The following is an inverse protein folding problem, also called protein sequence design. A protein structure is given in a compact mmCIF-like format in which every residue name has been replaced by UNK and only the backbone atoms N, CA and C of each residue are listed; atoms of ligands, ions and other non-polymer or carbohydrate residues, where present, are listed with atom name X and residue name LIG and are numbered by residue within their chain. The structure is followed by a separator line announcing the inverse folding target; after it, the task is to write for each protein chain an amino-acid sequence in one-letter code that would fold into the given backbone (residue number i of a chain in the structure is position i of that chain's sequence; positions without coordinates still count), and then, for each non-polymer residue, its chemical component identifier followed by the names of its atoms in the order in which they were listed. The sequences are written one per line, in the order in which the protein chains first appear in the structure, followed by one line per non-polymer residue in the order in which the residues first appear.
data_IF_566286155683
#
_entry.id   IF_566286155683
#
_cell.length_a   1.000
_cell.length_b   1.000
_cell.length_c   1.000
_cell.angle_alpha   90.00
_cell.angle_beta   90.00
_cell.angle_gamma   90.00
#
_symmetry.space_group_name_H-M   'P 1'
#
loop_
_entity.id
_entity.type
_entity.pdbx_description
1 polymer ?
#
# COMPACT_ATOMS: atom_id res chain seq x y z
N UNK A 1 2.48 19.45 -51.13
CA UNK A 1 2.64 18.36 -51.56
C UNK A 1 3.79 17.16 -50.45
N UNK A 2 4.21 17.33 -49.37
CA UNK A 2 5.14 16.74 -49.07
C UNK A 2 4.11 15.59 -47.74
N UNK A 3 2.81 16.77 -47.20
CA UNK A 3 2.18 16.50 -46.15
C UNK A 3 1.22 15.24 -46.97
N UNK A 4 1.07 15.21 -48.32
CA UNK A 4 0.30 14.35 -48.33
C UNK A 4 0.58 12.85 -48.57
N UNK A 5 1.77 12.80 -49.18
CA UNK A 5 2.82 11.25 -49.25
C UNK A 5 2.97 10.77 -48.21
N UNK A 6 3.29 11.50 -46.88
CA UNK A 6 3.27 10.70 -45.62
C UNK A 6 2.10 10.22 -45.25
N UNK A 7 0.82 10.54 -45.24
CA UNK A 7 -0.41 9.71 -45.04
C UNK A 7 -0.95 8.44 -45.60
N UNK A 8 -0.28 8.76 -47.52
CA UNK A 8 -0.31 7.86 -47.61
C UNK A 8 0.70 6.19 -47.91
N UNK A 9 1.98 6.36 -46.93
CA UNK A 9 2.87 5.38 -46.64
C UNK A 9 2.88 5.07 -45.26
N UNK A 10 2.31 5.97 -44.87
CA UNK A 10 1.86 5.22 -43.25
C UNK A 10 0.50 5.13 -42.53
N UNK A 11 -0.24 5.23 -43.05
CA UNK A 11 -1.86 5.00 -43.57
C UNK A 11 -2.71 5.80 -42.07
N UNK A 12 -3.58 5.64 -41.09
CA UNK A 12 -4.17 6.48 -40.42
C UNK A 12 -3.07 7.00 -38.98
N UNK A 13 -2.99 8.23 -38.95
CA UNK A 13 -1.91 8.88 -38.55
C UNK A 13 -2.40 8.57 -36.50
N UNK A 14 -3.49 8.44 -36.47
CA UNK A 14 -4.08 7.91 -35.22
C UNK A 14 -3.85 6.39 -34.86
N UNK A 15 -3.70 5.70 -35.61
CA UNK A 15 -3.52 4.61 -35.71
C UNK A 15 -1.59 3.79 -34.75
N UNK A 16 -1.69 3.97 -33.98
CA UNK A 16 -0.04 4.00 -33.47
C UNK A 16 0.53 2.64 -33.87
N UNK A 17 -0.17 1.54 -33.97
CA UNK A 17 0.37 0.06 -34.63
C UNK A 17 0.89 0.10 -35.81
N UNK A 18 0.29 1.51 -37.09
CA UNK A 18 0.81 1.79 -38.28
C UNK A 18 2.30 2.70 -37.97
N UNK A 19 2.59 2.94 -37.20
CA UNK A 19 3.70 3.78 -37.26
C UNK A 19 4.81 3.54 -36.88
N UNK A 20 5.92 3.97 -38.12
CA UNK A 20 7.67 3.48 -37.89
C UNK A 20 7.88 3.70 -36.26
N UNK A 21 8.05 1.66 -35.97
CA UNK A 21 8.64 1.18 -34.78
C UNK A 21 9.99 1.06 -34.91
N UNK A 22 10.98 1.72 -33.71
CA UNK A 22 12.53 1.74 -33.20
C UNK A 22 12.35 -0.13 -33.18
N UNK A 23 13.39 -0.39 -34.05
CA UNK A 23 13.78 -1.63 -33.94
C UNK A 23 14.36 -1.94 -32.44
N UNK A 24 13.26 -3.16 -31.97
CA UNK A 24 13.18 -3.70 -30.25
C UNK A 24 12.94 -2.57 -29.61
N UNK A 25 11.74 -1.35 -29.73
CA UNK A 25 11.12 -0.22 -29.14
C UNK A 25 10.50 -1.69 -28.42
N UNK A 26 9.39 -2.41 -28.54
CA UNK A 26 8.10 -3.23 -28.19
C UNK A 26 9.29 -4.30 -27.56
N UNK A 27 10.46 -4.98 -27.45
CA UNK A 27 10.99 -5.31 -26.59
C UNK A 27 11.03 -4.45 -25.04
N UNK A 28 11.44 -3.49 -25.45
CA UNK A 28 11.91 -2.66 -24.01
C UNK A 28 10.53 -2.19 -23.47
N UNK A 29 9.57 -2.23 -23.93
CA UNK A 29 8.03 -1.32 -23.67
C UNK A 29 7.00 -2.92 -23.01
N UNK A 30 7.05 -4.00 -23.54
CA UNK A 30 7.25 -5.15 -22.96
C UNK A 30 7.68 -5.36 -21.85
N UNK A 31 9.07 -5.14 -21.68
CA UNK A 31 9.74 -5.31 -20.44
C UNK A 31 9.21 -4.23 -19.25
N UNK A 32 8.88 -2.90 -19.59
CA UNK A 32 8.27 -2.46 -18.84
C UNK A 32 7.08 -2.32 -18.68
N UNK A 33 5.81 -2.80 -19.09
CA UNK A 33 4.73 -3.50 -18.50
C UNK A 33 4.77 -4.54 -18.03
N UNK A 34 5.52 -5.62 -18.32
CA UNK A 34 5.57 -7.03 -17.82
C UNK A 34 6.39 -6.70 -16.63
N UNK A 35 7.11 -5.66 -15.81
CA UNK A 35 7.44 -5.36 -14.72
C UNK A 35 6.32 -4.69 -13.80
N UNK A 36 5.13 -4.40 -14.62
CA UNK A 36 4.03 -3.64 -13.68
C UNK A 36 3.12 -4.91 -13.55
N UNK A 37 3.38 -5.68 -12.17
CA UNK A 37 2.24 -6.45 -11.63
C UNK A 37 1.08 -5.49 -11.04
N UNK A 38 -0.22 -6.48 -11.00
CA UNK A 38 -1.21 -5.69 -10.80
C UNK A 38 -0.97 -4.97 -8.88
N UNK A 39 -0.86 -3.91 -9.10
CA UNK A 39 -0.77 -3.36 -7.57
C UNK A 39 -1.64 -3.69 -6.22
N UNK A 40 -2.96 -3.77 -6.90
CA UNK A 40 -3.54 -4.38 -5.78
C UNK A 40 -2.96 -6.04 -5.14
N UNK A 41 -2.34 -6.55 -6.42
CA UNK A 41 -2.01 -7.92 -5.09
C UNK A 41 -0.57 -7.78 -4.80
N UNK A 42 0.32 -6.32 -4.07
CA UNK A 42 1.19 -6.19 -3.73
C UNK A 42 0.52 -6.45 -1.85
N UNK A 43 1.78 -6.95 -1.49
CA UNK A 43 1.36 -6.87 -0.03
C UNK A 43 2.07 -5.66 0.58
N UNK A 44 1.44 -4.87 1.51
CA UNK A 44 1.74 -3.99 2.70
C UNK A 44 1.10 -2.95 1.86
N UNK A 45 1.86 -1.49 2.60
CA UNK A 45 0.79 -0.18 2.30
C UNK A 45 0.71 -0.06 1.15
N UNK A 46 1.80 -0.14 -0.05
CA UNK A 46 1.36 -0.04 -1.36
C UNK A 46 -0.27 -0.86 -1.60
N UNK A 47 -0.12 -2.11 -1.74
CA UNK A 47 -1.42 -2.69 -2.04
C UNK A 47 -2.55 -2.46 -1.59
N UNK A 48 -2.48 -2.46 0.13
CA UNK A 48 -3.68 -2.10 0.66
C UNK A 48 -4.30 -0.80 0.50
N UNK A 49 -3.01 0.21 0.15
CA UNK A 49 -3.65 2.13 -0.47
C UNK A 49 -4.57 1.88 -1.32
N UNK A 50 -3.60 0.79 -3.13
CA UNK A 50 -4.28 0.63 -4.13
C UNK A 50 -5.50 -0.35 -3.96
N UNK A 51 -5.89 -0.88 -3.15
CA UNK A 51 -7.04 -1.62 -2.73
C UNK A 51 -8.72 -0.87 -2.64
N UNK A 52 -7.65 0.03 -1.75
CA UNK A 52 -8.88 1.12 -0.78
C UNK A 52 -9.12 2.30 -2.12
N UNK A 53 -8.17 2.55 -2.93
CA UNK A 53 -7.98 3.62 -3.30
C UNK A 53 -8.25 3.03 -5.17
N UNK A 54 -8.63 3.94 -6.23
CA UNK A 54 -8.57 3.64 -7.15
C UNK A 54 -7.50 4.96 -8.21
N UNK A 55 -6.93 5.44 -9.01
CA UNK A 55 -6.53 6.16 -9.56
C UNK A 55 -7.55 7.14 -9.28
N UNK A 56 -9.06 7.30 -9.92
CA UNK A 56 -9.81 8.76 -10.13
C UNK A 56 -9.75 9.35 -8.60
N UNK A 57 -10.24 8.12 -7.14
CA UNK A 57 -10.30 8.17 -6.35
C UNK A 57 -8.93 9.00 -5.65
N UNK A 58 -8.10 8.22 -5.60
CA UNK A 58 -7.01 8.78 -5.63
C UNK A 58 -6.25 10.65 -6.07
N UNK A 59 -7.08 11.05 -7.05
CA UNK A 59 -7.06 12.22 -7.63
C UNK A 59 -7.58 12.89 -7.15
N UNK A 60 -9.07 12.96 -6.28
CA UNK A 60 -9.96 13.58 -6.06
C UNK A 60 -9.76 13.49 -4.24
N UNK A 61 -9.24 12.51 -3.94
CA UNK A 61 -9.07 12.58 -2.28
C UNK A 61 -7.89 13.06 -1.87
N UNK A 62 -6.72 12.81 -2.37
CA UNK A 62 -5.27 13.40 -2.40
C UNK A 62 -4.85 14.55 -3.07
N UNK A 63 -5.23 14.56 -4.16
CA UNK A 63 -4.47 15.44 -5.62
C UNK A 63 -6.01 16.15 -5.94
N UNK A 64 -6.81 16.87 -5.11
CA UNK A 64 -7.88 17.48 -5.82
C UNK A 64 -7.54 19.17 -6.76
N UNK A 65 -7.64 18.98 -8.03
CA UNK A 65 -7.72 20.22 -8.94
C UNK A 65 -6.52 19.92 -9.70
N UNK A 66 -5.80 19.18 -9.85
CA UNK A 66 -4.44 18.51 -10.27
C UNK A 66 -4.64 17.80 -11.50
N UNK A 67 -5.84 17.34 -11.52
CA UNK A 67 -6.16 16.39 -12.56
C UNK A 67 -8.11 17.26 -12.90
N UNK A 68 -8.25 17.02 -14.51
CA UNK A 68 -9.77 17.76 -14.59
C UNK A 68 -10.07 16.88 -16.06
N UNK A 69 -10.80 16.34 -15.75
CA UNK A 69 -11.58 15.11 -16.85
C UNK A 69 -12.12 15.24 -17.80
N UNK A 70 -11.72 15.37 -18.70
CA UNK A 70 -12.11 15.85 -20.43
C UNK A 70 -13.87 15.03 -20.91
N UNK A 71 -13.78 15.55 -21.36
CA UNK A 71 -15.03 14.66 -22.27
C UNK A 71 -14.82 13.33 -22.96
N UNK A 72 -13.56 12.62 -23.15
CA UNK A 72 -13.35 11.47 -23.44
C UNK A 72 -13.12 10.85 -22.11
N UNK A 73 -13.89 9.42 -21.56
CA UNK A 73 -13.75 8.75 -20.22
C UNK A 73 -12.63 8.41 -20.30
N UNK A 74 -11.77 7.86 -19.25
CA UNK A 74 -10.39 7.91 -18.84
C UNK A 74 -9.24 8.53 -19.21
N UNK A 75 -9.95 10.18 -19.84
CA UNK A 75 -8.97 10.75 -19.98
C UNK A 75 -8.62 11.85 -19.13
N UNK A 76 -7.50 12.60 -18.65
CA UNK A 76 -7.44 13.68 -17.58
C UNK A 76 -6.34 14.77 -18.43
N UNK A 77 -6.62 15.83 -18.12
CA UNK A 77 -5.19 17.26 -17.99
C UNK A 77 -5.46 16.96 -17.01
N UNK A 78 -3.95 17.51 -16.73
CA UNK A 78 -3.27 18.10 -15.99
C UNK A 78 -3.05 19.48 -15.83
N UNK A 79 -3.55 19.66 -14.91
CA UNK A 79 -3.56 21.26 -14.83
C UNK A 79 -2.43 22.50 -14.63
N UNK A 80 -1.19 21.66 -14.59
CA UNK A 80 -0.02 22.17 -14.27
C UNK A 80 0.78 22.01 -15.48
N UNK A 81 -0.11 21.48 -16.78
CA UNK A 81 0.40 20.95 -18.00
C UNK A 81 -0.18 22.11 -18.93
N UNK A 82 0.23 22.22 -20.76
CA UNK A 82 0.06 23.08 -21.59
C UNK A 82 -1.04 21.68 -22.62
N UNK A 83 -1.18 20.78 -22.16
CA UNK A 83 -1.93 19.66 -23.69
C UNK A 83 -3.19 19.09 -22.84
N UNK A 84 -3.99 19.17 -23.30
CA UNK A 84 -5.16 18.55 -22.91
C UNK A 84 -5.58 17.13 -23.10
N UNK A 85 -6.05 16.57 -22.34
CA UNK A 85 -6.05 14.96 -22.25
C UNK A 85 -5.14 14.24 -22.20
N UNK A 86 -3.71 14.61 -22.05
CA UNK A 86 -3.01 13.96 -21.95
C UNK A 86 -2.38 12.72 -21.21
N UNK A 87 -3.19 12.87 -19.79
CA UNK A 87 -2.83 11.83 -18.51
C UNK A 87 -4.28 10.35 -19.20
N UNK A 88 -3.74 9.41 -19.02
CA UNK A 88 -5.15 8.22 -19.35
C UNK A 88 -4.71 7.18 -18.31
N UNK A 89 -6.12 6.82 -17.68
CA UNK A 89 -6.33 5.79 -17.03
C UNK A 89 -6.14 4.76 -17.48
N UNK A 90 -5.79 3.20 -17.27
CA UNK A 90 -5.73 2.13 -17.78
C UNK A 90 -6.12 0.73 -16.63
N UNK A 91 -6.75 -0.47 -17.37
CA UNK A 91 -6.57 -1.37 -16.63
C UNK A 91 -7.85 -1.26 -15.49
N UNK A 92 -9.56 -0.69 -15.74
CA UNK A 92 -10.14 -0.84 -15.07
C UNK A 92 -9.83 0.11 -13.98
N UNK A 93 -9.45 1.47 -13.70
CA UNK A 93 -9.07 2.70 -12.63
C UNK A 93 -7.60 2.00 -11.95
N UNK A 94 -7.09 1.11 -12.41
CA UNK A 94 -5.41 0.90 -11.83
C UNK A 94 -4.41 1.37 -12.12
N UNK A 95 -3.90 2.24 -13.10
CA UNK A 95 -3.22 2.60 -13.57
C UNK A 95 -3.17 4.03 -14.35
N UNK A 96 -2.49 4.89 -14.26
CA UNK A 96 -2.35 6.07 -14.65
C UNK A 96 -1.36 6.14 -15.53
N UNK A 97 -0.53 6.71 -16.88
CA UNK A 97 0.34 7.22 -17.63
C UNK A 97 0.18 8.92 -18.02
N UNK A 98 0.92 9.69 -17.90
CA UNK A 98 0.73 11.06 -18.41
C UNK A 98 1.85 11.32 -19.57
N UNK A 99 2.19 11.81 -20.74
CA UNK A 99 2.46 12.32 -21.74
C UNK A 99 2.29 13.90 -21.38
N UNK A 100 2.04 14.25 -20.34
CA UNK A 100 2.50 15.95 -19.63
C UNK A 100 3.81 16.04 -19.62
N UNK A 101 4.79 16.96 -20.08
CA UNK A 101 5.90 16.75 -19.74
C UNK A 101 6.08 17.35 -18.27
N UNK A 102 5.27 18.27 -17.83
CA UNK A 102 5.12 18.55 -16.86
C UNK A 102 4.97 17.95 -15.44
N UNK A 103 4.16 17.05 -15.72
CA UNK A 103 3.36 16.49 -14.25
C UNK A 103 4.96 15.70 -14.02
N UNK A 104 5.04 15.38 -12.49
CA UNK A 104 5.34 14.76 -12.17
C UNK A 104 5.21 13.02 -12.02
N UNK A 105 4.04 12.76 -12.92
CA UNK A 105 4.01 11.07 -13.33
C UNK A 105 4.59 10.98 -14.69
N UNK A 106 5.08 12.52 -15.23
CA UNK A 106 5.41 12.12 -16.91
C UNK A 106 5.91 10.71 -17.27
N UNK A 107 5.68 10.33 -18.21
CA UNK A 107 6.35 9.29 -18.84
C UNK A 107 6.73 7.56 -18.16
N UNK A 108 5.62 7.85 -17.08
CA UNK A 108 5.78 6.76 -16.45
C UNK A 108 4.04 6.05 -16.10
N UNK A 109 3.96 4.64 -16.15
CA UNK A 109 3.14 3.97 -15.58
C UNK A 109 2.89 3.90 -13.87
N UNK A 110 1.94 4.80 -13.04
CA UNK A 110 1.83 5.07 -12.33
C UNK A 110 0.60 4.08 -11.48
N UNK A 111 0.66 3.57 -10.60
CA UNK A 111 -0.40 3.12 -9.59
C UNK A 111 -0.88 4.32 -9.01
N UNK A 112 -1.87 4.09 -7.74
CA UNK A 112 -2.75 5.31 -6.98
C UNK A 112 -1.85 5.66 -6.34
N UNK A 113 -0.72 4.67 -5.14
CA UNK A 113 0.08 5.16 -4.45
C UNK A 113 1.40 6.25 -4.86
N UNK A 114 1.87 5.45 -6.05
CA UNK A 114 3.03 6.37 -6.63
C UNK A 114 2.07 7.37 -6.96
N UNK A 115 1.38 7.62 -7.68
CA UNK A 115 0.56 8.62 -8.06
C UNK A 115 0.86 10.14 -6.96
N UNK A 116 -0.35 9.41 -6.07
CA UNK A 116 0.12 10.54 -4.87
C UNK A 116 1.35 10.87 -4.31
N UNK A 117 2.29 10.03 -4.27
CA UNK A 117 3.48 10.16 -3.44
C UNK A 117 4.48 10.76 -4.59
N UNK A 118 4.33 10.75 -6.30
CA UNK A 118 4.71 11.68 -7.04
C UNK A 118 4.16 12.78 -6.91
N UNK A 119 3.55 13.62 -6.89
CA UNK A 119 2.80 14.98 -6.79
C UNK A 119 3.04 15.48 -5.08
N UNK A 120 2.66 14.44 -4.16
CA UNK A 120 2.64 15.41 -2.76
C UNK A 120 4.30 15.59 -2.27
N UNK A 121 4.92 14.50 -2.25
CA UNK A 121 6.58 14.11 -1.70
C UNK A 121 7.63 14.16 -3.15
N UNK A 122 7.24 14.02 -3.90
CA UNK A 122 8.01 13.94 -5.42
C UNK A 122 9.33 14.21 -5.59
N UNK A 123 9.55 15.87 -4.78
CA UNK A 123 10.46 16.80 -4.84
C UNK A 123 11.56 16.56 -3.52
N UNK A 124 10.59 15.54 -2.31
CA UNK A 124 11.82 15.30 -1.14
C UNK A 124 12.75 14.07 -1.39
N UNK A 125 12.84 13.76 -2.96
CA UNK A 125 14.00 12.62 -3.62
C UNK A 125 15.37 13.39 -4.26
N UNK A 126 14.88 14.44 -4.69
CA UNK A 126 16.02 15.48 -4.82
C UNK A 126 17.72 15.33 -4.32
N UNK A 127 17.46 14.79 -2.95
CA UNK A 127 18.15 14.76 -1.79
C UNK A 127 19.00 13.67 -1.39
N UNK A 128 18.23 12.37 -2.32
CA UNK A 128 18.78 11.15 -2.07
C UNK A 128 19.89 10.68 -2.48
N UNK A 129 20.50 10.21 -2.05
CA UNK A 129 21.52 9.38 -2.62
C UNK A 129 21.30 8.79 -4.18
N UNK A 130 22.53 8.71 -5.00
CA UNK A 130 22.39 7.80 -6.00
C UNK A 130 22.42 6.55 -5.23
N UNK A 131 21.27 5.68 -5.97
CA UNK A 131 21.41 3.95 -5.91
C UNK A 131 20.42 3.64 -4.52
N UNK A 132 20.19 4.87 -3.66
CA UNK A 132 18.90 4.78 -2.84
C UNK A 132 17.81 3.87 -2.93
N UNK A 133 17.37 2.81 -2.27
CA UNK A 133 16.47 2.10 -2.87
C UNK A 133 15.20 2.50 -2.75
N UNK A 134 14.15 2.22 -3.83
CA UNK A 134 13.06 2.99 -3.69
C UNK A 134 12.03 2.93 -2.52
N UNK A 135 11.95 1.85 -1.68
CA UNK A 135 11.55 2.36 -0.58
C UNK A 135 12.33 2.50 0.55
N UNK A 136 13.32 3.07 0.67
CA UNK A 136 14.23 4.03 1.41
C UNK A 136 14.03 5.59 0.83
N UNK A 137 13.50 5.64 -0.41
CA UNK A 137 13.28 7.30 -0.50
C UNK A 137 12.66 8.29 0.27
N UNK A 138 12.82 9.22 0.42
CA UNK A 138 12.04 10.25 1.56
C UNK A 138 10.37 10.63 1.14
N UNK A 139 9.84 9.92 -0.37
CA UNK A 139 8.94 10.57 -1.05
C UNK A 139 8.03 9.41 -0.53
N UNK A 140 8.93 8.28 -0.25
CA UNK A 140 8.27 6.42 -0.05
C UNK A 140 8.02 6.55 0.80
N UNK A 141 8.36 7.19 2.22
CA UNK A 141 8.62 7.04 3.81
C UNK A 141 7.33 8.06 4.00
N UNK A 142 7.45 9.18 3.29
CA UNK A 142 6.36 10.29 3.82
C UNK A 142 4.58 9.60 3.42
N UNK A 143 5.07 8.98 2.07
CA UNK A 143 3.46 8.34 1.53
C UNK A 143 2.98 7.30 2.65
N UNK A 144 4.16 6.50 2.67
CA UNK A 144 3.76 5.27 3.19
C UNK A 144 3.14 5.40 4.83
N UNK A 145 3.53 6.94 5.40
CA UNK A 145 2.88 7.53 6.67
C UNK A 145 1.39 7.99 6.39
N UNK A 146 1.47 8.39 5.53
CA UNK A 146 0.35 9.21 4.83
C UNK A 146 -1.01 8.05 4.74
N UNK A 147 -0.39 6.95 4.26
CA UNK A 147 -1.09 6.00 3.67
C UNK A 147 -1.73 5.40 4.94
N UNK A 148 -0.80 5.11 5.91
CA UNK A 148 -0.92 4.72 7.53
C UNK A 148 -1.83 5.76 8.06
N UNK A 149 -2.08 6.63 8.17
CA UNK A 149 -2.67 7.66 8.93
C UNK A 149 -4.02 7.74 8.09
N UNK A 150 -4.37 7.22 6.82
CA UNK A 150 -5.69 7.51 6.78
C UNK A 150 -5.99 5.57 7.23
N UNK A 151 -7.29 6.00 8.22
CA UNK A 151 -8.47 4.98 8.64
C UNK A 151 -8.77 3.94 7.72
N UNK A 152 -8.99 3.98 6.39
CA UNK A 152 -9.83 3.36 5.82
C UNK A 152 -8.41 2.05 5.41
N UNK A 153 -7.15 2.45 4.81
CA UNK A 153 -6.04 1.90 4.54
C UNK A 153 -5.69 0.99 5.66
N UNK A 154 -5.63 1.92 6.91
CA UNK A 154 -5.08 1.00 8.46
C UNK A 154 -5.95 0.12 8.52
N UNK A 155 -7.02 0.21 8.87
CA UNK A 155 -7.81 -0.49 9.03
C UNK A 155 -8.11 -2.38 8.31
N UNK A 156 -7.76 -1.56 6.88
CA UNK A 156 -7.86 -2.90 5.71
C UNK A 156 -6.19 -3.81 6.12
N UNK A 157 -4.89 -3.21 6.31
CA UNK A 157 -3.57 -3.97 6.44
C UNK A 157 -4.51 -4.28 8.20
N UNK A 158 -4.77 -3.80 8.77
CA UNK A 158 -4.88 -4.72 10.30
C UNK A 158 -6.10 -5.88 9.97
N UNK A 159 -7.12 -5.95 9.41
CA UNK A 159 -8.19 -7.00 8.61
C UNK A 159 -6.82 -8.20 8.14
N UNK A 160 -6.09 -7.91 7.59
CA UNK A 160 -5.72 -8.49 6.23
C UNK A 160 -4.39 -9.63 7.08
N UNK A 161 -3.45 -8.53 8.38
CA UNK A 161 -2.87 -9.37 9.38
C UNK A 161 -3.33 -10.42 10.24
N UNK A 162 -4.79 -9.83 10.62
CA UNK A 162 -5.53 -10.76 11.08
C UNK A 162 -5.95 -12.16 10.87
N UNK A 163 -6.21 -12.24 9.11
CA UNK A 163 -6.84 -13.12 8.69
C UNK A 163 -5.39 -14.19 8.13
N UNK A 164 -4.39 -13.52 8.04
CA UNK A 164 -3.00 -14.07 7.35
C UNK A 164 -2.68 -14.52 8.92
N UNK A 165 -3.03 -14.24 10.13
CA UNK A 165 -2.38 -14.59 11.40
C UNK A 165 -3.05 -15.99 11.78
N UNK A 166 -4.74 -15.79 11.63
CA UNK A 166 -5.60 -17.02 11.79
C UNK A 166 -5.44 -18.46 10.89
N UNK A 167 -4.82 -18.05 9.29
CA UNK A 167 -4.42 -19.36 8.67
C UNK A 167 -2.88 -19.91 9.19
N UNK A 168 -2.11 -18.51 9.32
CA UNK A 168 -0.88 -19.43 9.86
C UNK A 168 -0.76 -20.01 11.28
N UNK A 169 -2.32 -20.28 11.79
CA UNK A 169 -1.88 -21.01 13.09
C UNK A 169 -3.23 -21.92 13.42
N UNK A 170 -3.66 -21.32 12.15
CA UNK A 170 -4.92 -22.90 12.36
C UNK A 170 -3.94 -24.07 12.69
N UNK A 171 -4.58 -24.78 13.73
CA UNK A 171 -3.85 -26.05 13.75
C UNK A 171 -5.09 -27.21 13.32
N UNK A 172 -4.78 -27.99 12.35
CA UNK A 172 -5.58 -29.31 12.03
C UNK A 172 -6.98 -29.44 12.75
N UNK A 173 -7.87 -28.90 11.88
CA UNK A 173 -9.51 -28.84 12.53
C UNK A 173 -10.03 -30.01 13.26
N UNK A 174 -9.74 -29.69 14.88
CA UNK A 174 -10.24 -31.11 15.80
C UNK A 174 -11.84 -30.81 15.77
N UNK A 175 -12.71 -31.27 14.63
CA UNK A 175 -13.83 -31.69 15.10
C UNK A 175 -14.39 -31.07 16.29
N UNK A 176 -14.23 -31.08 16.96
CA UNK A 176 -15.02 -30.74 18.82
C UNK A 176 -14.31 -29.54 19.37
N UNK A 177 -12.95 -28.73 18.05
CA UNK A 177 -12.74 -27.17 19.11
C UNK A 177 -14.08 -26.22 19.16
N UNK A 178 -14.77 -26.11 20.04
CA UNK A 178 -15.69 -24.92 20.17
C UNK A 178 -15.56 -23.32 19.55
N UNK A 179 -15.84 -23.20 19.36
CA UNK A 179 -16.09 -21.76 18.34
C UNK A 179 -15.23 -21.01 19.22
N UNK A 180 -13.94 -20.87 19.12
CA UNK A 180 -13.45 -19.78 20.66
C UNK A 180 -14.10 -18.84 20.87
N UNK A 181 -13.69 -18.25 21.69
CA UNK A 181 -14.53 -17.33 22.05
C UNK A 181 -14.16 -15.94 21.49
N UNK A 182 -15.61 -15.71 20.96
CA UNK A 182 -15.08 -13.51 19.99
C UNK A 182 -14.44 -12.78 20.98
N UNK A 183 -13.09 -12.50 20.13
CA UNK A 183 -12.13 -11.70 20.79
C UNK A 183 -12.42 -10.68 20.59
N UNK A 184 -13.06 -9.58 21.11
CA UNK A 184 -12.90 -8.08 20.74
C UNK A 184 -11.80 -7.73 20.30
N UNK A 185 -11.30 -7.29 18.99
CA UNK A 185 -10.15 -6.91 18.33
C UNK A 185 -9.96 -5.33 18.29
N UNK A 186 -11.39 -4.44 18.71
CA UNK A 186 -11.60 -3.08 18.78
C UNK A 186 -10.39 -2.42 19.16
N UNK A 187 -9.59 -2.64 20.10
CA UNK A 187 -8.30 -2.25 20.48
C UNK A 187 -7.68 -2.33 19.60
N UNK A 188 -7.19 -3.13 18.67
CA UNK A 188 -5.86 -3.16 17.52
C UNK A 188 -5.58 -1.66 16.82
N UNK A 189 -6.48 -1.24 16.64
CA UNK A 189 -6.46 0.24 15.90
C UNK A 189 -5.51 1.45 17.16
N UNK A 190 -5.56 1.35 18.27
CA UNK A 190 -5.14 2.04 19.18
C UNK A 190 -3.63 1.50 19.16
N UNK A 191 -3.32 0.55 18.65
CA UNK A 191 -1.64 0.13 18.58
C UNK A 191 -1.06 1.31 17.66
N UNK A 192 0.74 1.89 17.62
CA UNK A 192 1.16 2.86 16.68
C UNK A 192 1.92 1.41 16.13
N UNK A 193 1.98 2.36 14.59
CA UNK A 193 2.58 0.86 13.65
C UNK A 193 3.67 1.81 13.38
N UNK A 194 4.93 1.45 12.70
CA UNK A 194 6.30 1.63 12.00
C UNK A 194 6.11 2.43 10.47
N UNK A 195 6.41 2.60 9.80
CA UNK A 195 6.52 3.27 8.46
C UNK A 195 5.94 1.79 7.89
N UNK A 196 6.34 0.75 7.52
CA UNK A 196 6.01 -0.32 7.08
C UNK A 196 4.84 -0.94 7.81
N UNK A 197 3.89 -0.37 8.48
CA UNK A 197 2.64 -0.92 9.18
C UNK A 197 2.36 -1.78 10.06
N UNK A 198 3.53 -2.43 10.30
CA UNK A 198 4.15 -3.56 11.36
C UNK A 198 3.77 -3.03 13.09
N UNK A 199 3.65 -3.40 13.73
CA UNK A 199 3.59 -2.46 15.15
C UNK A 199 4.83 -2.14 15.95
N UNK A 200 4.76 -1.13 16.62
CA UNK A 200 5.64 -1.03 16.65
C UNK A 200 6.21 -1.64 18.12
N UNK A 201 7.86 -1.87 18.74
CA UNK A 201 7.66 -3.00 19.55
C UNK A 201 8.48 -1.76 20.96
N UNK A 202 6.75 -1.03 21.11
CA UNK A 202 7.13 -0.04 22.33
C UNK A 202 6.25 -0.07 23.70
N UNK A 203 6.92 0.38 24.77
CA UNK A 203 5.91 -0.04 25.75
C UNK A 203 4.85 0.68 25.71
N UNK A 204 4.62 1.70 25.05
CA UNK A 204 3.10 1.83 25.12
C UNK A 204 2.09 0.95 24.66
N UNK A 205 2.62 0.42 23.06
CA UNK A 205 1.93 -0.91 22.51
C UNK A 205 1.74 -1.64 23.62
N UNK A 206 3.10 -2.12 24.29
CA UNK A 206 2.98 -3.90 25.36
C UNK A 206 1.50 -3.20 26.31
N UNK A 207 1.71 -1.82 26.71
CA UNK A 207 0.73 -2.03 27.87
C UNK A 207 -0.96 -1.85 26.95
N UNK A 208 -0.86 -1.41 25.93
CA UNK A 208 -2.44 -1.72 25.15
C UNK A 208 -2.87 -3.22 25.11
N UNK A 209 -2.07 -3.86 24.73
CA UNK A 209 -2.17 -5.25 24.77
C UNK A 209 -2.29 -5.72 26.09
N UNK A 210 -1.64 -5.44 27.21
CA UNK A 210 -1.51 -6.24 28.39
C UNK A 210 -3.26 -5.76 29.05
N UNK A 211 -3.27 -4.78 28.47
CA UNK A 211 -4.81 -3.67 29.26
C UNK A 211 -5.93 -4.51 28.19
N UNK A 212 -6.11 -5.10 26.80
CA UNK A 212 -6.90 -5.13 26.56
C UNK A 212 -7.20 -6.94 25.69
N UNK A 213 -6.30 -7.68 25.38
CA UNK A 213 -5.91 -8.59 24.93
C UNK A 213 -6.81 -9.63 26.30
N UNK A 214 -7.34 -10.22 25.66
CA UNK A 214 -8.26 -11.67 26.35
C UNK A 214 -7.45 -12.51 27.18
N UNK A 215 -6.30 -12.72 26.52
CA UNK A 215 -5.37 -13.72 27.12
C UNK A 215 -4.60 -13.09 27.50
N UNK A 216 -4.13 -11.77 27.78
CA UNK A 216 -3.18 -11.31 29.23
C UNK A 216 -4.01 -10.54 30.05
N UNK A 217 -5.43 -9.97 29.58
CA UNK A 217 -5.97 -8.99 30.84
C UNK A 217 -5.97 -9.89 31.84
N UNK A 218 -5.59 -9.10 33.02
CA UNK A 218 -5.44 -9.16 33.82
C UNK A 218 -4.34 -10.75 34.60
N UNK A 219 -3.79 -10.92 34.10
CA UNK A 219 -3.01 -12.35 34.32
C UNK A 219 -1.61 -11.55 34.69
N UNK A 220 -1.22 -10.29 34.14
CA UNK A 220 0.21 -9.73 34.80
C UNK A 220 -0.41 -8.78 36.39
N UNK A 221 -0.09 -8.76 37.15
CA UNK A 221 0.12 -8.55 38.66
C UNK A 221 0.83 -8.42 39.03
N UNK A 222 1.00 -6.64 40.51
CA UNK A 222 1.65 -6.86 41.23
C UNK A 222 1.37 -7.34 42.47
N UNK A 223 2.06 -8.24 42.99
CA UNK A 223 2.40 -8.72 44.44
C UNK A 223 3.08 -7.63 45.19
N UNK A 224 2.28 -6.78 46.05
CA UNK A 224 2.53 -5.80 46.60
C UNK A 224 3.09 -6.24 47.92
N UNK A 225 3.26 -7.63 48.56
CA UNK A 225 3.85 -8.07 49.72
C UNK A 225 5.32 -8.36 49.50
N UNK A 226 5.16 -9.11 48.03
CA UNK A 226 6.54 -9.14 47.49
C UNK A 226 7.52 -7.92 46.69
N UNK A 227 6.84 -7.23 46.33
CA UNK A 227 7.10 -5.80 45.35
C UNK A 227 7.15 -6.67 44.05
N UNK A 228 7.09 -7.47 43.66
CA UNK A 228 7.68 -7.93 42.39
C UNK A 228 6.22 -8.33 41.46
N UNK A 229 6.24 -8.01 40.29
CA UNK A 229 5.16 -8.50 38.91
C UNK A 229 5.22 -10.10 39.18
N UNK A 230 4.15 -10.15 39.21
CA UNK A 230 3.29 -11.74 38.93
C UNK A 230 2.60 -12.57 37.94
N UNK A 231 2.68 -13.42 36.86
CA UNK A 231 2.18 -13.61 35.89
C UNK A 231 1.05 -14.87 36.85
N UNK A 232 -0.18 -14.57 36.02
CA UNK A 232 -1.53 -15.60 37.34
C UNK A 232 -2.14 -16.18 35.99
N UNK A 233 -1.50 -18.26 35.61
CA UNK A 233 -1.92 -18.97 35.09
C UNK A 233 -0.71 -18.87 33.86
N UNK A 234 -1.03 -19.61 32.99
CA UNK A 234 -0.48 -19.93 31.89
C UNK A 234 -0.40 -18.62 30.69
N UNK A 235 0.31 -17.98 30.04
CA UNK A 235 0.62 -16.99 29.08
C UNK A 235 0.85 -17.79 27.59
N UNK A 236 0.80 -17.50 26.61
CA UNK A 236 0.65 -18.11 25.24
C UNK A 236 2.34 -17.99 25.02
N UNK A 237 2.92 -17.26 25.34
CA UNK A 237 4.45 -17.76 25.26
C UNK A 237 5.36 -18.85 26.24
N UNK A 238 4.69 -19.37 26.83
CA UNK A 238 5.25 -20.28 28.32
C UNK A 238 5.17 -21.79 27.59
N UNK A 239 5.86 -21.83 26.86
CA UNK A 239 6.24 -23.43 26.18
C UNK A 239 6.59 -24.28 27.55
N UNK A 240 6.98 -23.73 28.55
CA UNK A 240 7.10 -24.84 29.25
C UNK A 240 5.75 -26.35 30.13
N UNK A 241 6.31 -27.16 29.47
CA UNK A 241 5.51 -28.46 29.76
C UNK A 241 5.38 -28.79 31.43
N UNK A 242 3.35 -29.12 31.64
CA UNK A 242 3.22 -29.12 33.01
C UNK A 242 3.86 -29.80 34.24
N UNK A 243 5.08 -30.82 33.84
CA UNK A 243 5.67 -31.66 34.55
C UNK A 243 6.50 -30.63 35.61
N UNK A 244 7.30 -29.19 35.87
CA UNK A 244 7.87 -28.54 36.51
C UNK A 244 7.36 -28.17 37.89
N UNK A 245 6.63 -28.91 38.39
CA UNK A 245 6.66 -28.85 39.70
C UNK A 245 7.49 -27.91 40.56
N UNK A 246 7.49 -26.70 40.68
CA UNK A 246 8.42 -25.75 41.62
C UNK A 246 8.52 -26.42 43.00
N UNK A 247 9.70 -27.03 43.52
CA UNK A 247 10.31 -27.68 44.73
C UNK A 247 10.97 -25.89 45.60
#
# INVERSE_FOLDING_TARGET
QMCIRDRSMYGDSHDIAQWPQVPGSEAVERRRLAKQEDPTRKRGVIGAFCRTYSITQAMEHFIPGMYEETSIPGRYTYTGGSTVGGAVVYDGDLFLYSHHATDPCSGQLVNAFDLVRLHMYGDRDSEAKEGTPASKMPSFMAMSRLALEDKQVSDLISVERLEKAKQTFQAPEDPQADSGPDYDLSWLPKLTKDSQGRYEKTINNAVVVLENDPLLKGRIVTDEFASCGMILGRVPWDQREEKRRWK
#
